data_IF_890179818884
#
_entry.id   IF_890179818884
#
_cell.length_a   1.000
_cell.length_b   1.000
_cell.length_c   1.000
_cell.angle_alpha   90.00
_cell.angle_beta   90.00
_cell.angle_gamma   90.00
#
_symmetry.space_group_name_H-M   'P 1'
#
loop_
_entity.id
_entity.type
_entity.pdbx_description
1 polymer ?
#
# COMPACT_ATOMS: atom_id res chain seq x y z
N UNK A 1 -5.45 -15.32 -32.11
CA UNK A 1 -5.36 -15.00 -31.30
C UNK A 1 -4.53 -13.69 -31.25
N UNK A 2 -5.32 -12.04 -30.97
CA UNK A 2 -4.29 -11.11 -30.62
C UNK A 2 -3.65 -10.94 -29.87
N UNK A 3 -2.32 -10.45 -29.62
CA UNK A 3 -1.49 -9.40 -28.59
C UNK A 3 -1.42 -8.33 -28.23
N UNK A 4 -1.36 -8.07 -27.27
CA UNK A 4 -1.61 -6.66 -26.84
C UNK A 4 -0.01 -6.18 -25.95
N UNK A 5 0.18 -5.08 -25.55
CA UNK A 5 0.50 -4.29 -24.84
C UNK A 5 0.44 -3.70 -24.05
N UNK A 6 0.62 -3.01 -22.83
CA UNK A 6 0.52 -2.22 -21.78
C UNK A 6 1.25 -1.23 -22.09
N UNK A 7 0.72 0.04 -22.01
CA UNK A 7 1.36 1.43 -22.37
C UNK A 7 1.86 1.77 -21.28
N UNK A 8 3.28 2.40 -21.77
CA UNK A 8 4.41 2.82 -21.09
C UNK A 8 3.78 4.30 -19.86
N UNK A 9 4.08 3.60 -18.52
CA UNK A 9 3.52 4.82 -17.96
C UNK A 9 4.20 5.20 -16.47
N UNK A 10 4.28 6.13 -16.55
CA UNK A 10 4.81 6.63 -15.38
C UNK A 10 3.76 6.77 -13.93
N UNK A 11 4.26 6.28 -12.83
CA UNK A 11 3.38 6.12 -11.64
C UNK A 11 4.02 7.47 -10.64
N UNK A 12 3.02 7.51 -9.77
CA UNK A 12 3.39 7.64 -8.55
C UNK A 12 2.99 6.72 -7.32
N UNK A 13 3.94 6.73 -6.41
CA UNK A 13 4.07 5.44 -5.32
C UNK A 13 4.48 5.73 -4.23
N UNK A 14 3.91 5.71 -2.98
CA UNK A 14 5.05 5.58 -1.53
C UNK A 14 4.51 5.10 -1.01
N UNK A 15 5.76 4.45 0.04
CA UNK A 15 6.02 3.39 0.93
C UNK A 15 5.10 3.30 1.95
N UNK A 16 4.69 2.37 2.35
CA UNK A 16 4.01 2.21 3.90
C UNK A 16 4.55 1.99 5.06
N UNK A 17 4.62 2.45 5.39
CA UNK A 17 5.44 2.39 7.21
C UNK A 17 4.01 3.04 8.33
N UNK A 18 3.72 2.02 9.50
CA UNK A 18 3.11 2.57 10.60
C UNK A 18 3.25 3.26 11.03
N UNK A 19 4.19 3.01 11.47
CA UNK A 19 5.48 4.25 12.60
C UNK A 19 5.63 5.77 12.04
N UNK A 20 5.51 5.54 10.57
CA UNK A 20 5.62 7.10 10.07
C UNK A 20 4.61 7.71 9.61
N UNK A 21 3.81 8.78 10.00
CA UNK A 21 2.85 9.66 9.44
C UNK A 21 3.43 11.01 9.04
N UNK A 22 2.61 11.28 8.24
CA UNK A 22 1.59 11.02 6.79
C UNK A 22 1.40 9.81 6.63
N UNK A 23 0.50 8.62 7.07
CA UNK A 23 0.37 7.61 5.56
C UNK A 23 0.06 7.91 3.95
N UNK A 24 0.87 7.70 3.44
CA UNK A 24 0.24 7.49 2.05
C UNK A 24 -0.99 7.53 1.96
N UNK A 25 -1.56 8.17 0.64
CA UNK A 25 -3.03 8.40 0.51
C UNK A 25 -3.47 7.27 0.20
N UNK A 26 -4.19 7.39 1.14
CA UNK A 26 -6.07 6.24 1.16
C UNK A 26 -5.38 5.30 2.22
N UNK A 27 -4.42 4.98 2.78
CA UNK A 27 -4.76 4.48 3.75
C UNK A 27 -4.80 4.74 5.17
N UNK A 28 -5.49 3.40 5.35
CA UNK A 28 -6.29 3.77 6.78
C UNK A 28 -6.48 2.71 8.07
N UNK A 29 -6.35 3.06 9.26
CA UNK A 29 -6.40 2.03 10.57
C UNK A 29 -7.77 1.39 10.07
N UNK A 30 -8.34 -0.04 9.64
CA UNK A 30 -9.58 -0.68 9.57
C UNK A 30 -9.66 -1.66 10.96
N UNK A 31 -9.21 -1.12 12.49
CA UNK A 31 -9.12 -2.00 13.63
C UNK A 31 -7.95 -2.74 13.69
N UNK A 32 -8.21 -3.71 14.66
CA UNK A 32 -7.50 -3.67 15.37
C UNK A 32 -7.45 -6.09 15.42
N UNK A 33 -6.48 -6.89 15.39
CA UNK A 33 -6.58 -8.45 16.04
C UNK A 33 -5.49 -8.52 17.10
N UNK A 34 -6.25 -9.63 17.68
CA UNK A 34 -5.01 -10.83 18.59
C UNK A 34 -4.74 -11.79 18.13
N UNK A 35 -3.58 -12.37 17.28
CA UNK A 35 -3.15 -13.26 16.70
C UNK A 35 -3.77 -14.38 17.70
N UNK A 36 -3.65 -14.41 19.57
CA UNK A 36 -3.76 -15.84 20.40
C UNK A 36 -5.59 -15.72 20.45
N UNK A 37 -6.37 -15.24 19.51
CA UNK A 37 -7.67 -15.11 19.45
C UNK A 37 -8.03 -16.76 19.10
N UNK A 38 -8.46 -17.61 20.39
CA UNK A 38 -9.19 -18.68 19.53
C UNK A 38 -10.70 -19.19 20.33
N UNK A 39 -11.17 -19.67 19.19
CA UNK A 39 -12.88 -20.02 19.25
C UNK A 39 -14.05 -18.70 19.43
N UNK A 40 -13.56 -17.56 18.85
CA UNK A 40 -14.44 -16.60 19.13
C UNK A 40 -13.85 -15.66 20.61
N UNK A 41 -13.29 -16.18 21.54
CA UNK A 41 -12.76 -15.66 22.97
C UNK A 41 -12.01 -14.92 22.44
N UNK A 42 -12.20 -13.63 23.71
CA UNK A 42 -10.91 -12.60 23.79
C UNK A 42 -9.51 -13.21 24.48
N UNK A 43 -8.43 -13.43 23.45
CA UNK A 43 -7.49 -14.05 24.58
C UNK A 43 -7.19 -13.01 25.84
N UNK A 44 -6.45 -13.45 26.95
CA UNK A 44 -6.28 -13.16 28.52
C UNK A 44 -5.33 -11.86 28.38
N UNK A 45 -4.50 -11.20 26.96
CA UNK A 45 -3.32 -10.66 26.80
C UNK A 45 -4.41 -9.37 26.35
N UNK A 46 -5.05 -9.23 26.02
CA UNK A 46 -5.99 -7.98 25.67
C UNK A 46 -5.71 -7.00 26.97
N UNK A 47 -5.44 -7.43 28.23
CA UNK A 47 -5.33 -6.05 29.12
C UNK A 47 -4.29 -5.71 29.56
N UNK A 48 -3.05 -5.99 28.51
CA UNK A 48 -1.50 -5.71 27.77
C UNK A 48 -1.75 -4.72 26.24
N UNK A 49 -2.68 -4.59 26.25
CA UNK A 49 -2.68 -4.15 24.76
C UNK A 49 -2.27 -4.66 23.84
N UNK A 50 -2.11 -6.21 23.77
CA UNK A 50 -1.83 -7.16 22.49
C UNK A 50 -2.13 -7.15 20.98
N UNK A 51 -3.00 -5.60 20.61
CA UNK A 51 -3.97 -5.35 19.67
C UNK A 51 -2.73 -5.10 18.77
N UNK A 52 -3.04 -5.99 17.80
CA UNK A 52 -2.18 -5.74 16.50
C UNK A 52 -2.50 -4.81 15.19
N UNK A 53 -2.83 -3.43 15.18
CA UNK A 53 -3.41 -2.75 14.13
C UNK A 53 -3.13 -3.40 12.58
N UNK A 54 -4.41 -3.28 11.75
CA UNK A 54 -4.48 -3.63 10.39
C UNK A 54 -4.96 -2.35 9.75
N UNK A 55 -3.87 -2.35 8.72
CA UNK A 55 -4.17 -1.00 7.58
C UNK A 55 -4.32 -1.78 6.36
N UNK A 56 -5.41 -0.70 5.86
CA UNK A 56 -6.28 -1.03 4.41
C UNK A 56 -5.92 -0.28 3.74
N UNK A 57 -5.87 -0.01 2.29
CA UNK A 57 -6.78 0.90 1.47
C UNK A 57 -7.91 0.23 0.80
N UNK A 58 -8.69 1.36 0.36
CA UNK A 58 -9.92 1.36 -0.57
C UNK A 58 -9.90 1.48 -1.77
N UNK A 59 -9.90 -0.31 -2.64
CA UNK A 59 -9.72 -0.56 -4.05
C UNK A 59 -11.40 -0.26 -4.37
N UNK A 60 -11.78 -0.22 -5.94
CA UNK A 60 -12.69 -0.90 -6.60
C UNK A 60 -13.38 -2.54 -6.39
N UNK A 61 -12.74 -2.86 -6.08
CA UNK A 61 -12.53 -4.45 -5.51
C UNK A 61 -13.01 -5.17 -4.07
N UNK A 62 -13.17 -3.67 -3.39
CA UNK A 62 -13.13 -3.93 -1.66
C UNK A 62 -11.65 -2.98 -1.25
N UNK A 63 -11.60 -3.17 0.35
CA UNK A 63 -10.43 -2.75 0.78
C UNK A 63 -9.44 -3.86 0.77
N UNK A 64 -8.29 -3.95 0.25
CA UNK A 64 -6.99 -4.68 0.24
C UNK A 64 -6.31 -4.28 2.07
N UNK A 65 -5.48 -4.99 2.55
CA UNK A 65 -4.89 -5.53 3.48
C UNK A 65 -3.03 -4.74 3.29
N UNK A 66 -3.19 -3.45 3.82
CA UNK A 66 -1.65 -3.45 4.01
C UNK A 66 -0.65 -3.56 4.84
N UNK A 67 0.45 -3.99 4.58
CA UNK A 67 1.39 -4.29 5.71
C UNK A 67 2.35 -3.48 5.49
N UNK A 68 3.10 -3.20 6.62
CA UNK A 68 4.77 -2.13 6.41
C UNK A 68 5.68 -2.83 5.09
N UNK A 69 5.91 -1.47 5.10
CA UNK A 69 7.22 -1.84 3.80
C UNK A 69 6.42 -1.95 2.45
N UNK A 70 5.16 -2.07 2.20
CA UNK A 70 4.20 -2.21 1.01
C UNK A 70 4.28 -1.34 0.37
N UNK A 71 4.05 -1.21 -0.98
CA UNK A 71 4.20 0.88 -2.09
C UNK A 71 2.68 0.53 -2.19
N UNK A 72 2.36 1.97 -2.15
CA UNK A 72 0.95 2.57 -2.38
C UNK A 72 0.75 2.98 -3.74
N UNK A 73 0.38 2.43 -4.44
CA UNK A 73 0.89 3.21 -6.16
C UNK A 73 -0.45 3.84 -6.69
N UNK A 74 -0.47 5.10 -7.01
CA UNK A 74 -1.77 5.96 -7.62
C UNK A 74 -1.68 5.60 -9.16
N UNK A 75 -3.02 4.92 -8.62
CA UNK A 75 -3.46 4.60 -10.17
C UNK A 75 -4.27 5.35 -10.98
N UNK A 76 -4.46 5.18 -11.87
CA UNK A 76 -6.01 6.03 -12.44
C UNK A 76 -7.02 6.32 -12.21
N UNK A 77 -7.11 7.48 -11.93
CA UNK A 77 -8.57 8.02 -12.21
C UNK A 77 -8.76 8.21 -10.49
N UNK A 78 -7.45 8.55 -9.54
CA UNK A 78 -7.39 8.33 -8.07
C UNK A 78 -7.06 7.47 -7.33
N UNK A 79 -7.32 5.99 -7.99
CA UNK A 79 -7.54 4.52 -7.29
C UNK A 79 -6.12 4.51 -6.84
N UNK A 80 -6.24 4.03 -5.37
CA UNK A 80 -4.78 3.43 -4.39
C UNK A 80 -4.79 1.74 -4.58
N UNK A 81 -3.60 1.47 -4.96
CA UNK A 81 -3.25 0.12 -4.99
C UNK A 81 -1.73 -0.38 -4.15
N UNK A 82 -2.35 -1.29 -3.24
CA UNK A 82 -0.85 -1.69 -2.76
C UNK A 82 0.09 -2.74 -3.28
N UNK A 83 1.28 -2.88 -3.30
CA UNK A 83 2.14 -3.53 -4.30
C UNK A 83 3.26 -3.77 -3.05
N UNK A 84 3.22 -5.23 -2.92
CA UNK A 84 4.80 -5.87 -2.14
C UNK A 84 6.15 -5.45 -2.69
N UNK A 85 7.32 -4.92 -2.04
CA UNK A 85 8.47 -4.14 -2.35
C UNK A 85 9.15 -4.80 -3.40
N UNK A 86 9.29 -6.23 -3.17
CA UNK A 86 9.97 -7.32 -3.84
C UNK A 86 9.48 -7.46 -5.54
N UNK A 87 7.84 -7.12 -5.77
CA UNK A 87 6.84 -6.95 -6.77
C UNK A 87 7.32 -5.80 -7.33
N UNK A 88 7.60 -4.76 -6.63
CA UNK A 88 7.54 -3.53 -6.87
C UNK A 88 9.13 -3.30 -7.66
N UNK A 89 9.74 -3.26 -7.36
CA UNK A 89 11.44 -3.46 -7.44
C UNK A 89 11.45 -3.90 -8.36
N UNK A 90 10.67 -4.95 -8.79
CA UNK A 90 10.91 -5.83 -10.20
C UNK A 90 9.90 -5.15 -10.80
N UNK A 91 9.09 -4.40 -10.95
CA UNK A 91 8.35 -3.92 -11.92
C UNK A 91 8.34 -2.25 -12.31
N UNK A 92 8.94 -1.40 -11.68
CA UNK A 92 9.00 -0.63 -11.20
C UNK A 92 10.81 0.33 -10.93
N UNK A 93 11.36 1.10 -11.98
CA UNK A 93 12.38 1.95 -11.65
C UNK A 93 12.24 3.52 -11.16
N UNK A 94 13.10 4.14 -10.52
CA UNK A 94 12.98 5.45 -10.71
C UNK A 94 13.04 6.29 -11.92
N UNK A 95 12.11 6.88 -11.90
CA UNK A 95 12.11 8.42 -13.14
C UNK A 95 13.37 9.52 -13.06
N UNK A 96 14.73 9.36 -13.50
CA UNK A 96 15.35 10.15 -13.26
C UNK A 96 15.04 12.05 -13.61
N UNK A 97 15.75 12.70 -12.58
CA UNK A 97 15.42 13.89 -12.78
C UNK A 97 15.11 14.52 -14.20
N UNK A 98 14.12 15.59 -14.15
CA UNK A 98 13.99 15.86 -15.90
C UNK A 98 14.55 17.48 -15.22
N UNK A 99 15.68 17.70 -15.63
CA UNK A 99 16.22 19.05 -15.92
C UNK A 99 15.63 19.76 -17.01
N UNK A 100 14.93 20.67 -16.84
CA UNK A 100 15.00 21.71 -17.78
C UNK A 100 15.46 22.18 -18.37
N UNK A 101 16.28 22.23 -19.37
CA UNK A 101 17.00 22.94 -20.08
C UNK A 101 15.95 23.89 -20.66
N UNK A 102 15.71 25.00 -20.33
CA UNK A 102 14.73 25.87 -21.36
C UNK A 102 15.18 25.64 -22.29
N UNK A 103 14.64 24.87 -23.87
CA UNK A 103 14.76 25.21 -24.96
C UNK A 103 14.54 26.65 -25.20
N UNK A 104 15.23 27.37 -25.72
CA UNK A 104 15.35 29.13 -26.29
C UNK A 104 15.36 28.72 -27.64
#
# INVERSE_FOLDING_TARGET
MAKYRKKPVVIDAERFFPDKKPWPLGVFESGKYCTTRKNGSWCALHKLNHLIPIFRVMTLEGSLVVTSGDWIITGVKGKFYPCKPDIFEMTYEPVPPVHYVDRI
#
